data_IF_148177334380
#
_entry.id   IF_148177334380
#
_cell.length_a   1.000
_cell.length_b   1.000
_cell.length_c   1.000
_cell.angle_alpha   90.00
_cell.angle_beta   90.00
_cell.angle_gamma   90.00
#
_symmetry.space_group_name_H-M   'P 1'
#
loop_
_entity.id
_entity.type
_entity.pdbx_description
1 polymer ?
#
# COMPACT_ATOMS: atom_id res chain seq x y z
N UNK A 1 -2.75 -19.19 9.85
CA UNK A 1 -2.74 -18.22 10.15
C UNK A 1 -1.29 -18.19 10.67
N UNK A 2 -0.69 -16.77 10.79
CA UNK A 2 0.62 -16.67 11.37
C UNK A 2 0.32 -15.74 12.51
N UNK A 3 0.88 -15.56 13.65
CA UNK A 3 1.10 -14.48 14.28
C UNK A 3 2.36 -13.81 14.76
N UNK A 4 2.48 -12.39 14.70
CA UNK A 4 4.24 -11.65 15.14
C UNK A 4 3.66 -10.75 15.67
N UNK A 5 4.23 -10.31 16.35
CA UNK A 5 4.34 -9.06 17.70
C UNK A 5 5.36 -7.90 17.30
N UNK A 6 4.32 -6.80 16.69
CA UNK A 6 4.61 -5.31 15.96
C UNK A 6 6.10 -5.37 15.06
N UNK A 7 6.56 -4.47 15.21
CA UNK A 7 8.18 -4.43 14.46
C UNK A 7 8.93 -5.36 14.61
N UNK A 8 9.36 -5.75 15.94
CA UNK A 8 10.48 -6.72 16.47
C UNK A 8 10.15 -8.04 16.11
N UNK A 9 8.98 -8.28 16.09
CA UNK A 9 8.52 -9.44 15.54
C UNK A 9 7.99 -9.54 13.85
N UNK A 10 8.12 -8.70 13.19
CA UNK A 10 8.13 -8.43 11.82
C UNK A 10 9.84 -8.73 11.18
N UNK A 11 10.85 -8.28 12.03
CA UNK A 11 12.28 -8.44 12.16
C UNK A 11 12.46 -9.76 11.85
N UNK A 12 11.88 -10.59 12.72
CA UNK A 12 12.40 -12.05 13.15
C UNK A 12 11.53 -12.56 11.93
N UNK A 13 10.63 -12.30 11.53
CA UNK A 13 9.91 -12.81 10.24
C UNK A 13 10.60 -12.87 9.00
N UNK A 14 11.84 -12.11 8.66
CA UNK A 14 12.04 -11.32 7.08
C UNK A 14 12.69 -12.70 6.35
N UNK A 15 13.34 -14.16 7.01
CA UNK A 15 13.55 -15.38 6.60
C UNK A 15 12.21 -15.92 5.80
N UNK A 16 11.12 -16.41 6.82
CA UNK A 16 10.08 -16.65 6.12
C UNK A 16 9.44 -16.06 5.36
N UNK A 17 9.19 -14.07 5.41
CA UNK A 17 8.60 -13.56 4.24
C UNK A 17 9.07 -13.48 3.16
N UNK A 18 10.57 -13.69 2.94
CA UNK A 18 11.82 -13.89 1.78
C UNK A 18 10.98 -15.37 1.04
N UNK A 19 10.88 -16.32 1.72
CA UNK A 19 10.70 -17.16 0.95
C UNK A 19 8.93 -17.66 0.64
N UNK A 20 7.85 -17.15 1.60
CA UNK A 20 6.88 -16.82 1.58
C UNK A 20 6.55 -16.32 0.07
N UNK A 21 6.64 -15.10 0.00
CA UNK A 21 6.67 -14.04 -0.97
C UNK A 21 7.12 -14.21 -2.35
N UNK A 22 8.96 -14.79 -2.33
CA UNK A 22 9.31 -16.06 -3.68
C UNK A 22 7.87 -16.84 -4.23
N UNK A 23 7.45 -18.22 -3.23
CA UNK A 23 6.55 -19.03 -3.23
C UNK A 23 5.10 -18.56 -4.11
N UNK A 24 4.80 -17.34 -3.29
CA UNK A 24 3.54 -16.83 -3.86
C UNK A 24 2.48 -16.94 -2.59
N UNK A 25 1.39 -16.82 -3.67
CA UNK A 25 -0.29 -17.02 -3.26
C UNK A 25 -1.04 -18.15 -4.31
N UNK A 26 -1.80 -18.96 -3.50
CA UNK A 26 -2.57 -19.54 -4.38
C UNK A 26 -3.58 -18.80 -5.11
N UNK A 27 -3.76 -19.52 -6.66
CA UNK A 27 -4.65 -18.91 -7.72
C UNK A 27 -6.17 -17.95 -6.90
N UNK A 28 -6.76 -18.79 -6.18
CA UNK A 28 -8.07 -18.15 -5.04
C UNK A 28 -7.55 -17.54 -3.82
N UNK A 29 -6.59 -17.80 -3.29
CA UNK A 29 -6.18 -17.20 -2.22
C UNK A 29 -5.85 -15.48 -2.24
N UNK A 30 -5.07 -15.12 -1.18
CA UNK A 30 -4.44 -13.81 -0.91
C UNK A 30 -4.02 -13.93 0.85
N UNK A 31 -2.78 -13.49 0.45
CA UNK A 31 -1.96 -13.41 1.90
C UNK A 31 -2.13 -11.64 1.91
N UNK A 32 -2.42 -10.79 3.46
CA UNK A 32 -2.31 -9.67 4.06
C UNK A 32 -1.17 -10.05 5.20
N UNK A 33 0.14 -9.26 5.21
CA UNK A 33 0.59 -9.19 6.40
C UNK A 33 0.64 -7.94 6.82
N UNK A 34 -0.28 -8.20 8.00
CA UNK A 34 -0.46 -7.19 8.52
C UNK A 34 0.14 -6.73 9.94
N UNK A 35 1.65 -5.75 9.69
CA UNK A 35 2.61 -5.15 10.79
C UNK A 35 1.69 -3.93 11.41
N UNK A 36 1.78 -3.99 12.69
CA UNK A 36 1.88 -2.86 13.73
C UNK A 36 3.02 -2.23 13.93
N UNK A 37 2.82 -1.10 13.46
CA UNK A 37 3.94 0.46 13.33
C UNK A 37 3.84 0.76 14.53
N UNK A 38 4.87 1.70 15.33
CA UNK A 38 4.88 2.46 16.64
C UNK A 38 5.96 3.11 16.39
N UNK A 39 5.69 4.42 15.76
CA UNK A 39 6.66 5.56 15.06
C UNK A 39 6.64 6.50 16.30
N UNK A 40 5.98 6.62 17.16
CA UNK A 40 6.31 7.44 18.54
C UNK A 40 6.67 6.52 19.97
N UNK A 41 7.19 5.28 19.76
CA UNK A 41 7.18 4.37 20.41
C UNK A 41 6.51 4.37 22.11
N UNK A 42 5.36 4.52 21.49
CA UNK A 42 4.59 4.58 22.81
C UNK A 42 4.51 3.25 23.64
N UNK A 43 4.51 2.06 23.10
CA UNK A 43 4.52 1.00 23.75
C UNK A 43 5.95 0.09 23.20
N UNK A 44 6.87 0.60 22.57
CA UNK A 44 8.07 0.29 22.51
C UNK A 44 9.68 1.25 22.84
N UNK A 45 10.53 0.48 23.30
CA UNK A 45 12.03 1.21 23.56
C UNK A 45 12.22 1.96 22.69
N UNK A 46 12.06 1.84 21.45
CA UNK A 46 12.59 2.50 20.09
C UNK A 46 11.31 2.99 18.97
N UNK A 47 11.16 3.93 18.79
CA UNK A 47 10.60 3.61 17.43
C UNK A 47 10.73 2.70 16.19
N UNK A 48 9.83 1.89 15.87
CA UNK A 48 9.85 1.41 14.95
C UNK A 48 9.50 1.34 13.54
N UNK A 49 9.65 1.31 12.19
CA UNK A 49 8.90 0.96 10.87
C UNK A 49 9.92 -0.13 10.07
N UNK A 50 8.42 -0.92 9.40
CA UNK A 50 8.73 -2.41 8.83
C UNK A 50 8.71 -1.94 7.46
N UNK A 51 8.27 -0.73 7.04
CA UNK A 51 8.72 -0.91 5.32
C UNK A 51 9.82 -0.97 4.93
N UNK A 52 10.98 -1.12 5.67
CA UNK A 52 12.72 -1.35 5.02
C UNK A 52 12.40 -2.61 5.32
N UNK A 53 11.86 -3.48 5.95
CA UNK A 53 11.67 -5.35 5.99
C UNK A 53 11.01 -5.62 4.83
N UNK A 54 9.86 -5.09 4.73
CA UNK A 54 9.26 -5.58 3.96
C UNK A 54 9.47 -5.31 2.26
N UNK A 55 10.14 -3.81 2.49
CA UNK A 55 10.91 -3.64 1.29
C UNK A 55 12.27 -4.60 0.44
N UNK A 56 13.10 -5.10 1.85
CA UNK A 56 13.66 -6.06 1.61
C UNK A 56 13.79 -7.34 1.65
N UNK A 57 12.46 -7.82 1.44
CA UNK A 57 11.65 -9.11 0.90
C UNK A 57 10.59 -8.85 -0.23
N UNK A 58 10.79 -8.12 -0.48
CA UNK A 58 10.21 -7.53 -1.88
C UNK A 58 8.66 -7.83 -1.41
N UNK A 59 7.93 -7.40 -0.75
CA UNK A 59 6.30 -7.17 -0.37
C UNK A 59 6.12 -6.27 -1.02
N UNK A 60 5.04 -5.73 -1.60
CA UNK A 60 4.26 -4.63 -1.66
C UNK A 60 3.75 -3.97 -0.42
N UNK A 61 3.92 -2.89 0.00
CA UNK A 61 3.71 -2.29 1.01
C UNK A 61 2.05 -1.59 1.12
N UNK A 62 1.07 -1.34 1.97
CA UNK A 62 -0.01 -0.61 1.84
C UNK A 62 0.31 0.36 3.32
N UNK A 63 -0.06 1.57 3.27
CA UNK A 63 -0.15 2.31 4.57
C UNK A 63 -1.68 2.90 4.47
N UNK A 64 -2.83 2.48 5.26
CA UNK A 64 -4.00 3.29 5.21
C UNK A 64 -3.77 4.58 5.93
N UNK A 65 -4.16 5.48 5.68
CA UNK A 65 -4.54 6.83 6.31
C UNK A 65 -5.21 6.79 7.67
N UNK A 66 -6.48 5.98 7.57
CA UNK A 66 -7.48 6.26 8.33
C UNK A 66 -8.65 4.96 8.53
N UNK A 67 -9.66 5.18 9.26
CA UNK A 67 -10.33 3.98 9.47
C UNK A 67 -11.06 3.19 8.21
N UNK A 68 -11.59 4.31 6.99
CA UNK A 68 -12.17 3.67 6.13
C UNK A 68 -11.32 3.34 4.85
N UNK A 69 -9.76 3.38 4.92
CA UNK A 69 -8.90 3.33 4.42
C UNK A 69 -8.37 1.34 4.80
N UNK A 70 -8.22 1.39 6.13
CA UNK A 70 -8.02 -0.15 6.55
C UNK A 70 -9.49 -1.47 6.19
N UNK A 71 -9.95 -0.60 5.57
CA UNK A 71 -11.40 -1.10 4.72
C UNK A 71 -11.53 -1.48 3.24
N UNK A 72 -10.87 -0.53 2.96
CA UNK A 72 -11.42 -0.38 1.27
C UNK A 72 -9.74 -0.53 0.90
N UNK A 73 -8.92 -0.40 1.63
CA UNK A 73 -7.37 -1.47 1.22
C UNK A 73 -6.93 -2.31 1.36
N UNK A 74 -7.60 -2.55 2.73
CA UNK A 74 -7.56 -4.19 3.02
C UNK A 74 -8.21 -5.15 1.67
N UNK A 75 -8.85 -4.86 1.51
CA UNK A 75 -9.27 -5.59 0.10
C UNK A 75 -8.88 -5.51 -1.00
N UNK A 76 -8.64 -4.22 -1.49
CA UNK A 76 -7.51 -4.01 -2.28
C UNK A 76 -6.56 -5.05 -2.25
N UNK A 77 -5.69 -4.83 -0.68
CA UNK A 77 -4.50 -5.69 -0.86
C UNK A 77 -4.65 -7.19 -0.89
N UNK A 78 -5.89 -7.40 -0.41
CA UNK A 78 -6.28 -9.58 -0.37
C UNK A 78 -6.13 -9.46 -1.78
N UNK A 79 -7.16 -8.55 -3.09
CA UNK A 79 -7.31 -8.80 -4.42
C UNK A 79 -5.76 -8.54 -4.89
N UNK A 80 -4.91 -7.87 -4.80
CA UNK A 80 -3.22 -7.55 -5.32
C UNK A 80 -2.90 -8.40 -4.84
N UNK A 81 -2.90 -9.42 -3.80
CA UNK A 81 -1.92 -10.41 -3.56
C UNK A 81 -2.47 -11.94 -4.05
N UNK A 82 -3.67 -11.64 -4.59
CA UNK A 82 -4.09 -13.10 -5.51
C UNK A 82 -3.91 -12.90 -6.79
N UNK A 83 -3.94 -11.42 -7.44
CA UNK A 83 -4.02 -11.17 -8.22
C UNK A 83 -2.43 -11.13 -9.20
N UNK A 84 -1.46 -10.49 -7.94
CA UNK A 84 -0.17 -10.72 -8.41
C UNK A 84 1.10 -11.87 -7.98
N UNK A 85 0.37 -13.00 -6.78
CA UNK A 85 0.97 -13.61 -6.61
C UNK A 85 2.24 -13.20 -5.46
N UNK A 86 1.73 -12.23 -5.14
CA UNK A 86 3.08 -11.31 -4.00
C UNK A 86 2.27 -11.66 -2.54
N UNK A 87 2.80 -11.74 -1.83
CA UNK A 87 2.27 -11.52 -0.23
C UNK A 87 1.92 -9.51 -0.21
N UNK A 88 1.52 -9.44 0.28
CA UNK A 88 1.10 -7.86 0.69
C UNK A 88 1.03 -7.57 1.59
N UNK A 89 2.03 -6.22 2.16
CA UNK A 89 2.41 -6.11 3.57
C UNK A 89 1.23 -4.74 3.85
N UNK A 90 0.61 -4.87 4.85
CA UNK A 90 -0.32 -3.99 5.08
C UNK A 90 -0.01 -3.19 6.70
N UNK A 91 0.27 -1.91 6.23
CA UNK A 91 0.99 -1.63 7.62
C UNK A 91 -0.44 -0.74 8.40
N UNK A 92 -0.31 -1.12 9.75
CA UNK A 92 -1.42 -0.84 11.12
C UNK A 92 -0.21 0.22 12.27
N UNK A 93 -0.57 1.85 11.56
CA UNK A 93 -0.07 2.65 12.71
C UNK A 93 -0.73 2.61 14.57
N UNK A 94 0.28 2.84 15.62
CA UNK A 94 -0.72 3.05 16.35
C UNK A 94 -1.98 3.92 16.42
N UNK A 95 -1.36 5.26 15.72
CA UNK A 95 -2.03 6.65 16.11
C UNK A 95 -3.65 6.37 15.11
N UNK A 96 -3.60 5.55 14.41
CA UNK A 96 -4.59 5.78 13.13
C UNK A 96 -5.60 4.02 13.49
N UNK A 97 -4.48 2.70 13.73
CA UNK A 97 -5.68 2.19 14.09
C UNK A 97 -6.18 2.09 15.64
N UNK A 98 -5.90 2.86 16.41
CA UNK A 98 -6.85 3.12 17.76
C UNK A 98 -7.94 4.00 17.87
N UNK A 99 -7.99 4.66 16.73
CA UNK A 99 -8.96 5.75 16.28
C UNK A 99 -10.36 5.08 16.19
N UNK A 100 -11.44 5.81 16.23
CA UNK A 100 -12.72 5.97 15.85
C UNK A 100 -13.14 6.53 14.64
N UNK A 101 -13.74 6.28 13.85
CA UNK A 101 -14.60 7.15 12.56
C UNK A 101 -15.76 6.52 12.42
N UNK A 102 -16.97 7.24 12.24
CA UNK A 102 -17.93 6.80 11.29
C UNK A 102 -17.28 6.37 10.03
N UNK A 103 -17.61 5.12 9.27
CA UNK A 103 -17.53 4.47 7.99
C UNK A 103 -18.32 4.57 7.44
N UNK A 104 -18.23 4.34 5.78
CA UNK A 104 -19.26 3.75 4.81
C UNK A 104 -18.94 2.43 4.57
N UNK A 105 -20.20 1.80 4.59
CA UNK A 105 -19.96 0.00 4.55
C UNK A 105 -21.09 -0.34 3.27
N UNK A 106 -20.41 -0.57 2.29
CA UNK A 106 -21.48 -1.15 1.11
C UNK A 106 -20.77 -2.41 0.64
N UNK A 107 -21.64 -3.45 0.18
CA UNK A 107 -20.45 -4.70 -0.51
C UNK A 107 -20.28 -3.90 -1.50
N UNK A 108 -20.92 -2.95 -2.65
CA UNK A 108 -20.54 -2.96 -3.61
C UNK A 108 -18.79 -1.77 -3.89
N UNK A 109 -18.57 -0.88 -2.92
CA UNK A 109 -18.25 0.13 -2.37
C UNK A 109 -16.92 0.07 -3.32
N UNK A 110 -16.22 -1.20 -2.76
CA UNK A 110 -14.67 -1.34 -3.33
C UNK A 110 -15.24 -1.61 -4.85
N UNK A 111 -14.44 -1.35 -6.10
CA UNK A 111 -14.71 -1.76 -7.01
C UNK A 111 -13.22 -2.38 -7.67
N UNK A 112 -13.09 -3.30 -7.81
CA UNK A 112 -11.72 -4.03 -8.00
C UNK A 112 -11.73 -4.31 -9.74
N UNK A 113 -10.60 -3.69 -9.86
CA UNK A 113 -10.83 -3.63 -11.67
C UNK A 113 -9.13 -4.54 -12.23
N UNK A 114 -9.07 -5.13 -12.63
CA UNK A 114 -8.19 -6.45 -13.28
C UNK A 114 -7.40 -5.71 -13.71
N UNK A 115 -6.30 -5.16 -14.01
CA UNK A 115 -5.18 -4.63 -14.93
C UNK A 115 -5.07 -5.46 -16.46
N UNK A 116 -5.41 -4.49 -17.41
CA UNK A 116 -4.81 -4.73 -18.35
C UNK A 116 -2.57 -5.36 -18.72
N UNK A 117 -2.48 -6.25 -18.26
CA UNK A 117 -1.20 -6.47 -17.76
C UNK A 117 -0.37 -8.42 -18.19
N UNK A 118 0.10 -8.32 -19.76
CA UNK A 118 0.31 -9.40 -19.52
C UNK A 118 1.15 -9.97 -18.80
N UNK A 119 0.41 -11.07 -18.22
CA UNK A 119 1.04 -11.93 -17.16
C UNK A 119 2.01 -13.45 -17.86
N UNK A 120 3.18 -14.00 -17.44
CA UNK A 120 3.89 -14.64 -18.31
C UNK A 120 3.20 -16.55 -17.90
N UNK A 121 3.77 -16.66 -19.09
CA UNK A 121 3.40 -18.33 -19.22
C UNK A 121 2.73 -19.27 -17.94
N UNK A 122 1.87 -19.74 -17.53
CA UNK A 122 1.78 -20.37 -16.24
C UNK A 122 1.21 -19.29 -15.00
N UNK A 123 0.82 -18.12 -15.26
CA UNK A 123 0.20 -17.41 -14.11
C UNK A 123 1.77 -16.73 -13.00
N UNK A 124 1.31 -15.84 -11.98
CA UNK A 124 1.84 -15.72 -11.12
C UNK A 124 1.55 -16.41 -9.42
N UNK A 125 0.98 -16.95 -9.55
CA UNK A 125 0.76 -17.77 -8.36
C UNK A 125 1.13 -18.58 -8.00
N UNK A 126 1.25 -19.56 -7.00
CA UNK A 126 2.17 -20.63 -6.38
C UNK A 126 2.08 -21.91 -7.01
N UNK A 127 3.25 -22.55 -7.52
CA UNK A 127 3.47 -23.31 -8.29
C UNK A 127 4.22 -24.45 -7.65
N UNK A 128 4.25 -25.91 -7.66
CA UNK A 128 5.16 -27.07 -7.39
C UNK A 128 5.25 -28.28 -7.96
N UNK A 129 6.19 -28.44 -8.57
CA UNK A 129 8.07 -27.40 -7.55
C UNK A 129 8.25 -26.69 -8.90
N UNK A 130 8.31 -25.32 -8.38
CA UNK A 130 9.40 -24.42 -8.69
C UNK A 130 10.88 -24.21 -8.41
N UNK A 131 11.83 -24.40 -9.33
CA UNK A 131 13.00 -23.95 -8.55
C UNK A 131 12.79 -22.73 -7.88
N UNK A 132 13.85 -22.20 -6.89
CA UNK A 132 14.29 -21.32 -6.37
C UNK A 132 14.66 -20.02 -7.18
N UNK A 133 15.65 -20.53 -7.99
CA UNK A 133 15.67 -19.13 -8.83
C UNK A 133 14.44 -18.67 -9.74
N UNK A 134 13.74 -19.96 -9.99
CA UNK A 134 12.89 -19.41 -10.83
C UNK A 134 12.01 -18.40 -10.33
N UNK A 135 11.64 -19.13 -8.93
CA UNK A 135 10.29 -18.30 -8.13
C UNK A 135 10.98 -16.56 -8.02
N UNK A 136 12.17 -16.65 -7.88
CA UNK A 136 12.99 -14.84 -7.44
C UNK A 136 12.97 -14.45 -9.03
N UNK A 137 13.34 -15.23 -9.81
CA UNK A 137 12.82 -14.37 -11.44
C UNK A 137 11.71 -13.88 -11.29
N UNK A 138 10.83 -14.82 -11.16
CA UNK A 138 9.44 -13.91 -11.57
C UNK A 138 8.87 -13.17 -10.27
N UNK A 139 9.44 -13.35 -9.45
CA UNK A 139 9.08 -12.28 -8.20
C UNK A 139 9.67 -10.71 -8.82
N UNK A 140 10.79 -10.96 -9.40
CA UNK A 140 11.55 -9.70 -9.36
C UNK A 140 11.21 -8.78 -11.12
N UNK A 141 10.86 -9.79 -12.28
CA UNK A 141 10.65 -9.50 -13.00
C UNK A 141 8.64 -9.62 -13.47
N UNK A 142 8.07 -10.31 -13.40
CA UNK A 142 6.88 -10.31 -12.71
C UNK A 142 5.81 -10.21 -12.10
N UNK A 143 5.87 -10.34 -11.02
CA UNK A 143 5.34 -10.22 -9.78
C UNK A 143 5.23 -8.64 -9.03
N UNK A 144 6.06 -8.03 -9.00
CA UNK A 144 5.97 -6.82 -8.46
C UNK A 144 5.73 -5.61 -9.75
N UNK A 145 5.89 -6.03 -10.99
CA UNK A 145 5.18 -5.01 -11.84
C UNK A 145 3.79 -5.36 -12.39
N UNK A 146 3.34 -6.12 -11.69
CA UNK A 146 1.45 -7.00 -11.59
C UNK A 146 0.98 -6.01 -10.38
N UNK A 147 1.96 -6.16 -9.16
CA UNK A 147 1.21 -5.61 -8.30
C UNK A 147 1.37 -3.69 -8.91
N UNK A 148 2.37 -3.24 -9.31
CA UNK A 148 2.42 -1.92 -9.76
C UNK A 148 1.46 -1.65 -10.60
N UNK A 149 1.24 -2.58 -12.08
CA UNK A 149 -0.32 -2.44 -12.89
C UNK A 149 -1.74 -2.44 -12.00
N UNK A 150 -2.04 -3.48 -10.95
CA UNK A 150 -2.61 -3.50 -9.87
C UNK A 150 -3.22 -1.89 -9.51
N UNK A 151 -1.88 -1.38 -8.69
CA UNK A 151 -1.99 -0.41 -7.95
C UNK A 151 -2.59 0.97 -8.87
N UNK A 152 -1.86 1.04 -10.26
CA UNK A 152 -2.48 2.05 -11.23
C UNK A 152 -3.76 1.83 -11.51
N UNK A 153 -4.58 0.58 -12.13
CA UNK A 153 -5.66 0.26 -12.48
C UNK A 153 -6.61 0.82 -11.52
N UNK A 154 -6.29 0.68 -10.22
CA UNK A 154 -7.05 -0.02 -8.71
C UNK A 154 -7.21 2.15 -8.14
N UNK A 155 -6.31 2.94 -8.39
CA UNK A 155 -5.68 4.04 -8.17
C UNK A 155 -5.50 3.96 -6.42
N UNK A 156 -4.73 3.19 -6.17
CA UNK A 156 -4.14 3.18 -4.85
C UNK A 156 -3.40 4.60 -4.43
N UNK A 157 -2.80 4.86 -5.14
CA UNK A 157 -2.42 6.53 -5.22
C UNK A 157 -3.22 7.13 -5.68
N UNK A 158 -3.62 8.21 -5.48
CA UNK A 158 -4.70 9.58 -5.47
C UNK A 158 -4.37 10.62 -5.89
N UNK A 159 -4.44 11.37 -6.55
CA UNK A 159 -4.63 13.11 -6.52
C UNK A 159 -6.05 13.41 -6.19
N UNK A 160 -5.94 13.71 -5.32
CA UNK A 160 -7.05 14.16 -4.04
C UNK A 160 -7.47 15.97 -4.44
N UNK A 161 -6.45 16.35 -4.63
CA UNK A 161 -6.18 17.95 -4.67
C UNK A 161 -5.65 18.43 -6.11
N UNK A 162 -6.06 18.43 -6.84
CA UNK A 162 -5.44 19.27 -8.30
C UNK A 162 -5.96 20.55 -8.94
N UNK A 163 -5.09 21.36 -9.27
CA UNK A 163 -4.86 22.52 -9.87
C UNK A 163 -4.89 22.90 -10.70
N UNK A 164 -5.41 23.63 -12.03
CA UNK A 164 -5.36 24.27 -13.08
C UNK A 164 -4.23 25.23 -13.26
N UNK A 165 -3.59 25.96 -12.02
CA UNK A 165 -2.30 26.55 -12.05
C UNK A 165 -1.72 26.33 -10.69
N UNK A 166 -1.09 24.86 -10.82
CA UNK A 166 0.06 24.26 -10.13
C UNK A 166 1.70 24.80 -9.47
N UNK A 167 1.52 25.31 -8.25
CA UNK A 167 2.15 26.30 -7.61
C UNK A 167 3.02 25.41 -6.58
N UNK A 168 2.31 24.35 -5.75
CA UNK A 168 3.10 23.74 -4.73
C UNK A 168 2.07 22.53 -4.78
N UNK A 169 3.41 21.26 -4.94
CA UNK A 169 2.60 20.00 -4.65
C UNK A 169 2.98 19.59 -3.67
N UNK A 170 1.96 18.70 -2.88
CA UNK A 170 2.03 17.76 -1.73
C UNK A 170 2.01 16.28 -1.79
N UNK A 171 2.88 15.70 -1.58
CA UNK A 171 3.15 14.12 -1.76
C UNK A 171 2.79 13.31 -0.23
N UNK A 172 1.87 12.58 0.24
CA UNK A 172 1.84 12.00 1.55
C UNK A 172 1.22 10.82 1.79
N UNK A 173 1.15 10.13 2.60
CA UNK A 173 0.86 9.28 2.94
C UNK A 173 0.79 8.22 4.27
N UNK A 174 -0.26 7.51 4.47
CA UNK A 174 -0.64 7.16 5.84
C UNK A 174 -1.53 8.52 7.05
N UNK A 175 -1.04 8.25 8.02
CA UNK A 175 -1.16 9.35 9.02
C UNK A 175 -1.11 10.70 8.87
N UNK A 176 0.39 11.46 7.95
CA UNK A 176 0.95 12.36 7.59
C UNK A 176 -0.21 12.76 6.59
N UNK A 177 -1.10 12.02 5.95
CA UNK A 177 -2.33 12.63 4.89
C UNK A 177 -3.09 13.34 6.01
N UNK A 178 -3.76 12.69 6.74
CA UNK A 178 -4.70 13.59 7.77
C UNK A 178 -3.94 14.73 8.51
N UNK A 179 -2.71 14.58 8.87
CA UNK A 179 -2.45 16.03 9.42
C UNK A 179 -2.00 16.87 8.19
N UNK A 180 -1.92 16.51 6.86
CA UNK A 180 -2.35 17.49 5.70
C UNK A 180 -3.24 17.88 5.92
N UNK A 181 -4.43 17.48 5.75
CA UNK A 181 -6.38 17.55 5.96
C UNK A 181 -6.50 18.33 6.82
N UNK A 182 -6.13 18.13 8.35
CA UNK A 182 -6.43 18.94 9.29
C UNK A 182 -5.50 20.20 9.25
N UNK A 183 -4.48 20.50 8.94
CA UNK A 183 -3.95 21.68 8.60
C UNK A 183 -4.59 22.69 7.42
N UNK A 184 -4.88 22.09 6.39
CA UNK A 184 -5.63 22.90 5.59
C UNK A 184 -7.29 23.42 6.06
N UNK A 185 -7.81 22.28 7.30
CA UNK A 185 -8.92 22.48 7.57
C UNK A 185 -8.98 24.06 9.09
N UNK A 186 -7.25 23.56 9.66
CA UNK A 186 -7.06 24.69 10.91
C UNK A 186 -6.61 26.25 10.52
N UNK A 187 -6.19 26.07 8.61
CA UNK A 187 -5.97 27.11 7.77
C UNK A 187 -7.23 27.83 6.80
N UNK A 188 -8.75 26.68 7.45
CA UNK A 188 -9.48 27.29 6.35
C UNK A 188 -9.81 27.20 5.06
N UNK A 189 -8.60 26.46 4.49
CA UNK A 189 -8.42 26.06 3.20
C UNK A 189 -8.90 24.88 2.78
N UNK A 190 -10.14 25.02 1.93
CA UNK A 190 -11.36 24.07 1.33
C UNK A 190 -10.35 23.29 0.30
N UNK A 191 -11.08 22.29 -0.47
CA UNK A 191 -10.02 21.60 -1.83
C UNK A 191 -10.66 22.49 -2.81
N UNK A 192 -11.32 23.52 -2.77
CA UNK A 192 -11.77 24.65 -4.04
C UNK A 192 -10.84 25.66 -3.77
N UNK A 193 -10.51 26.33 -2.70
CA UNK A 193 -9.58 27.28 -2.64
C UNK A 193 -7.93 26.70 -2.49
N UNK A 194 -7.96 25.30 -2.22
CA UNK A 194 -6.58 24.56 -2.61
C UNK A 194 -6.23 24.91 -3.98
N UNK A 195 -6.95 24.43 -4.61
CA UNK A 195 -7.15 24.37 -6.51
C UNK A 195 -6.71 25.91 -6.99
N UNK A 196 -7.61 26.91 -6.43
CA UNK A 196 -7.34 28.12 -6.82
C UNK A 196 -5.88 28.48 -6.51
N UNK A 197 -5.54 28.79 -5.15
CA UNK A 197 -4.35 29.29 -4.64
C UNK A 197 -3.07 28.32 -5.53
N UNK A 198 -3.32 27.41 -6.31
CA UNK A 198 -2.23 26.46 -7.03
C UNK A 198 -1.53 25.24 -5.73
N UNK A 199 -2.45 24.64 -5.17
CA UNK A 199 -1.89 23.67 -4.20
C UNK A 199 -2.51 22.23 -4.93
N UNK A 200 -1.66 21.20 -5.14
CA UNK A 200 -1.92 19.89 -5.35
C UNK A 200 -1.91 19.09 -4.51
N UNK A 201 -2.62 18.17 -4.29
CA UNK A 201 -2.31 17.08 -3.08
C UNK A 201 -2.61 15.35 -3.49
N UNK A 202 -1.60 15.03 -3.01
CA UNK A 202 -1.31 13.29 -4.04
C UNK A 202 -1.47 12.86 -3.11
N UNK A 203 -1.91 11.54 -2.45
CA UNK A 203 -1.92 10.71 -1.95
C UNK A 203 -1.12 9.80 -2.07
N UNK A 204 -0.50 8.88 -1.15
CA UNK A 204 0.02 7.67 -1.92
C UNK A 204 -0.30 6.30 -0.71
N UNK A 205 -1.26 5.60 -1.20
CA UNK A 205 -1.72 4.20 -0.71
C UNK A 205 -0.76 3.17 -1.09
N UNK A 206 -0.34 2.64 -1.47
CA UNK A 206 0.67 2.02 -1.73
C UNK A 206 2.30 2.74 -1.78
N UNK A 207 2.76 2.76 -0.10
CA UNK A 207 4.30 3.10 -0.38
C UNK A 207 5.37 2.56 -1.03
N UNK A 208 5.26 1.19 -1.08
CA UNK A 208 6.38 0.42 -1.94
C UNK A 208 5.72 -0.96 -2.63
N UNK A 209 6.26 -1.40 -4.15
CA UNK A 209 6.94 -0.41 -4.77
C UNK A 209 6.37 0.55 -5.12
N UNK A 210 6.68 2.05 -5.28
CA UNK A 210 5.81 3.49 -5.73
C UNK A 210 5.49 3.41 -6.71
N UNK A 211 3.99 3.45 -7.05
CA UNK A 211 3.72 3.51 -8.40
C UNK A 211 4.67 4.95 -9.36
N UNK A 212 5.11 4.60 -10.01
CA UNK A 212 5.91 5.60 -10.45
C UNK A 212 5.14 6.66 -11.79
N UNK A 213 4.06 6.39 -12.67
CA UNK A 213 3.64 7.31 -13.67
C UNK A 213 2.29 8.18 -12.97
N UNK A 214 2.03 7.73 -11.89
CA UNK A 214 0.89 8.47 -11.63
C UNK A 214 1.76 9.36 -10.59
N UNK A 215 2.93 9.28 -10.20
CA UNK A 215 3.75 10.30 -9.43
C UNK A 215 4.42 11.30 -10.36
N UNK A 216 5.02 10.93 -11.16
CA UNK A 216 5.59 11.28 -12.75
C UNK A 216 4.17 12.25 -13.30
N UNK A 217 3.07 11.56 -13.36
CA UNK A 217 1.93 12.76 -14.04
C UNK A 217 1.71 13.97 -12.65
N UNK A 218 1.51 13.93 -11.70
CA UNK A 218 1.68 14.90 -10.35
C UNK A 218 2.92 15.61 -10.51
N UNK A 219 3.82 15.52 -10.90
CA UNK A 219 5.23 16.23 -10.67
C UNK A 219 5.39 17.32 -12.00
N UNK A 220 4.76 16.96 -13.11
CA UNK A 220 4.79 17.38 -14.22
C UNK A 220 3.84 18.50 -14.91
N UNK A 221 2.89 17.98 -13.76
CA UNK A 221 1.30 19.42 -14.24
C UNK A 221 1.10 20.42 -12.80
#
# INVERSE_FOLDING_TARGET
GMWYGKGPGVDRCGDVFRHANAAGTSKFGGVLAVAGDDHAARSSTVAHQTEHLFKAVMMPVLAPSGVQDYLDLGMHGWAMSRYSGCWVAFKAVADTIESSASVYIDPHRVNITQPDYALPPGGLNIRWPDDRLVQEERLLHHKLYAALAYARANRLNQLVIDSPNPRLGIITCGKSYLDVRQAFDDLGIDDKLAAEIGIRLYKVGMVWPLESEGVRHFAEG
#
